data_IF_967764427790
#
_entry.id   IF_967764427790
#
_cell.length_a   1.000
_cell.length_b   1.000
_cell.length_c   1.000
_cell.angle_alpha   90.00
_cell.angle_beta   90.00
_cell.angle_gamma   90.00
#
_symmetry.space_group_name_H-M   'P 1'
#
loop_
_entity.id
_entity.type
_entity.pdbx_description
1 polymer ?
#
# COMPACT_ATOMS: atom_id res chain seq x y z
N UNK A 1 -6.13 23.16 6.54
CA UNK A 1 -6.02 22.43 5.06
C UNK A 1 -6.81 21.12 5.26
N UNK A 2 -7.33 20.42 4.72
CA UNK A 2 -8.19 19.30 5.12
C UNK A 2 -7.91 18.20 3.91
N UNK A 3 -7.84 17.49 3.85
CA UNK A 3 -7.64 15.93 3.06
C UNK A 3 -8.24 14.87 3.68
N UNK A 4 -8.72 14.33 2.15
CA UNK A 4 -9.89 13.04 3.04
C UNK A 4 -8.05 12.06 2.31
N UNK A 5 -8.51 11.04 2.88
CA UNK A 5 -7.03 9.95 2.87
C UNK A 5 -8.36 8.55 2.80
N UNK A 6 -7.50 8.02 1.27
CA UNK A 6 -8.22 6.62 1.00
C UNK A 6 -7.29 5.56 1.21
N UNK A 7 -7.52 4.34 1.98
CA UNK A 7 -6.77 3.26 1.85
C UNK A 7 -7.77 2.02 1.46
N UNK A 8 -7.58 1.23 -0.30
CA UNK A 8 -8.27 -0.24 -0.13
C UNK A 8 -6.97 -0.89 -1.18
N UNK A 9 -5.53 -0.87 -0.52
CA UNK A 9 -4.57 -1.64 -1.06
C UNK A 9 -4.06 -2.85 -0.85
N UNK A 10 -4.98 -3.20 0.47
CA UNK A 10 -4.71 -4.35 1.02
C UNK A 10 -6.50 -4.96 1.20
N UNK A 11 -6.84 -6.23 2.06
CA UNK A 11 -8.21 -6.44 2.65
C UNK A 11 -8.77 -5.39 3.15
N UNK A 12 -8.15 -4.09 3.88
CA UNK A 12 -8.70 -3.15 4.87
C UNK A 12 -9.12 -2.08 3.81
N UNK A 13 -10.18 -2.05 4.12
CA UNK A 13 -11.13 -0.27 3.82
C UNK A 13 -11.05 0.75 4.22
N UNK A 14 -10.20 1.85 4.10
CA UNK A 14 -9.76 2.86 5.11
C UNK A 14 -9.83 4.04 4.56
N UNK A 15 -10.79 5.21 5.21
CA UNK A 15 -11.22 6.42 5.06
C UNK A 15 -11.38 7.09 5.79
N UNK A 16 -10.39 8.58 5.78
CA UNK A 16 -10.24 9.20 7.18
C UNK A 16 -9.82 10.91 6.37
N UNK A 17 -10.24 11.77 7.65
CA UNK A 17 -9.94 13.38 6.99
C UNK A 17 -9.43 13.34 8.39
N UNK A 18 -8.01 14.39 7.47
CA UNK A 18 -7.26 15.16 8.65
C UNK A 18 -7.08 16.53 8.21
N UNK A 19 -7.18 17.33 9.34
CA UNK A 19 -7.57 18.77 9.44
C UNK A 19 -6.22 19.59 10.06
N UNK A 20 -5.48 20.32 9.69
CA UNK A 20 -4.38 20.67 10.10
C UNK A 20 -3.46 19.99 10.86
N UNK A 21 -3.05 18.39 10.98
CA UNK A 21 -2.41 17.62 11.14
C UNK A 21 -3.38 17.15 12.84
N UNK A 22 -4.65 17.47 12.61
CA UNK A 22 -5.33 16.63 13.33
C UNK A 22 -6.35 15.63 12.72
N UNK A 23 -6.64 14.12 13.03
CA UNK A 23 -6.88 12.85 12.76
C UNK A 23 -8.44 13.49 13.11
N UNK A 24 -9.40 13.94 12.47
CA UNK A 24 -10.92 14.64 12.72
C UNK A 24 -12.09 13.27 12.62
N UNK A 25 -11.63 12.16 11.60
CA UNK A 25 -12.44 10.99 11.59
C UNK A 25 -11.31 9.76 10.76
N UNK A 26 -11.32 9.04 11.04
CA UNK A 26 -11.14 7.70 10.42
C UNK A 26 -12.08 6.77 10.69
N UNK A 27 -12.53 5.99 9.37
CA UNK A 27 -13.46 4.98 9.21
C UNK A 27 -12.27 3.84 8.97
N UNK A 28 -12.05 2.87 9.17
CA UNK A 28 -11.63 1.47 8.86
C UNK A 28 -12.13 0.10 9.28
N UNK A 29 -12.11 -0.75 8.00
CA UNK A 29 -12.91 -1.88 8.43
C UNK A 29 -11.92 -3.23 7.85
N UNK A 30 -11.06 -3.62 8.13
CA UNK A 30 -10.53 -5.21 7.97
C UNK A 30 -11.02 -6.28 7.60
N UNK A 31 -12.15 -6.99 6.56
CA UNK A 31 -13.18 -7.47 6.55
C UNK A 31 -12.93 -8.06 5.45
N UNK A 32 -13.94 -9.02 4.91
CA UNK A 32 -13.96 -9.36 3.27
C UNK A 32 -15.29 -8.73 2.85
N UNK A 33 -15.08 -8.04 2.26
CA UNK A 33 -15.96 -7.41 1.64
C UNK A 33 -15.42 -6.66 0.55
N UNK A 34 -16.49 -6.54 -0.54
CA UNK A 34 -15.67 -5.88 -1.61
C UNK A 34 -15.44 -4.51 -1.31
N UNK A 35 -14.62 -3.57 -1.60
CA UNK A 35 -14.14 -2.28 -1.35
C UNK A 35 -15.11 -1.22 -2.44
N UNK A 36 -15.49 -1.91 -3.83
CA UNK A 36 -16.58 -1.00 -4.43
C UNK A 36 -17.98 -0.90 -3.98
N UNK A 37 -18.66 -1.65 -2.46
CA UNK A 37 -19.95 -1.34 -2.39
C UNK A 37 -19.13 -0.94 -0.43
N UNK A 38 -17.93 -0.39 -0.35
CA UNK A 38 -17.55 -0.56 1.06
C UNK A 38 -17.15 1.51 1.34
N UNK A 39 -16.44 1.57 -0.06
CA UNK A 39 -15.35 2.88 0.32
C UNK A 39 -16.25 3.73 0.51
N UNK A 40 -17.26 4.28 -1.18
CA UNK A 40 -18.34 5.43 -1.25
C UNK A 40 -18.86 5.59 0.12
N UNK A 41 -20.07 4.66 1.19
CA UNK A 41 -20.49 4.40 1.69
C UNK A 41 -20.04 4.90 3.08
N UNK A 42 -18.55 4.43 3.23
CA UNK A 42 -17.61 4.68 4.32
C UNK A 42 -17.20 6.49 4.12
N UNK A 43 -17.26 6.90 3.25
CA UNK A 43 -16.90 8.36 2.73
C UNK A 43 -17.97 8.94 3.07
N UNK A 44 -19.31 8.45 2.82
CA UNK A 44 -20.47 9.28 3.34
C UNK A 44 -20.73 9.02 5.14
N UNK A 45 -20.80 8.26 5.31
CA UNK A 45 -20.39 8.00 6.65
C UNK A 45 -19.79 8.89 7.38
N UNK A 46 -18.73 9.21 6.87
CA UNK A 46 -17.65 10.10 7.95
C UNK A 46 -18.14 11.24 7.92
N UNK A 47 -18.32 11.87 6.63
CA UNK A 47 -18.93 13.43 6.25
C UNK A 47 -20.19 13.88 6.68
N UNK A 48 -21.11 12.42 6.79
CA UNK A 48 -22.15 13.07 7.53
C UNK A 48 -22.20 13.00 8.86
N UNK A 49 -21.01 12.37 9.80
CA UNK A 49 -20.76 12.37 11.29
C UNK A 49 -20.26 13.55 11.57
N UNK A 50 -19.07 14.34 10.62
CA UNK A 50 -18.33 15.69 10.54
C UNK A 50 -19.23 16.70 10.72
N UNK A 51 -20.65 16.43 9.79
CA UNK A 51 -21.63 17.68 9.56
C UNK A 51 -20.58 18.21 8.29
N UNK A 52 -19.50 17.94 7.84
CA UNK A 52 -19.10 18.51 6.83
C UNK A 52 -19.38 18.46 5.10
N UNK A 53 -19.21 20.12 4.42
CA UNK A 53 -19.54 19.37 2.83
C UNK A 53 -17.68 19.00 2.51
N UNK A 54 -17.69 17.73 1.49
CA UNK A 54 -17.01 17.56 0.56
C UNK A 54 -16.67 18.51 0.11
N UNK A 55 -16.92 19.59 -0.28
CA UNK A 55 -16.04 20.74 -0.80
C UNK A 55 -14.94 21.56 -0.11
N UNK A 56 -15.15 21.49 1.22
CA UNK A 56 -14.44 21.86 2.00
C UNK A 56 -12.92 21.41 2.02
N UNK A 57 -12.29 19.93 1.42
CA UNK A 57 -10.90 19.25 1.44
C UNK A 57 -10.52 19.93 0.50
N UNK A 58 -9.21 20.15 0.45
CA UNK A 58 -8.32 20.74 -0.07
C UNK A 58 -7.46 19.79 -1.28
N UNK A 59 -7.45 18.59 -1.11
CA UNK A 59 -7.07 17.29 -1.35
C UNK A 59 -7.32 16.10 -0.97
N UNK A 60 -7.36 14.90 -2.03
CA UNK A 60 -7.42 13.56 -2.08
C UNK A 60 -6.20 12.64 -1.88
N UNK A 61 -5.85 12.63 -0.69
CA UNK A 61 -4.58 11.35 -0.66
C UNK A 61 -5.06 10.12 -0.94
N UNK A 62 -4.13 9.29 -1.85
CA UNK A 62 -4.79 7.83 -1.86
C UNK A 62 -3.37 6.81 -1.84
N UNK A 63 -4.00 5.81 -1.12
CA UNK A 63 -2.50 4.83 -1.25
C UNK A 63 -2.78 4.20 -2.72
N UNK A 64 -1.12 4.46 -3.43
CA UNK A 64 -1.27 4.53 -4.62
C UNK A 64 -0.34 3.19 -4.95
N UNK A 65 -0.26 2.39 -4.23
CA UNK A 65 0.23 0.83 -4.15
C UNK A 65 1.88 0.79 -3.56
N UNK A 66 2.54 -0.05 -3.74
CA UNK A 66 1.73 -1.49 -4.48
C UNK A 66 1.17 -1.97 -3.46
N UNK A 67 0.44 -3.53 -3.67
CA UNK A 67 -1.15 -3.80 -3.27
C UNK A 67 -1.87 -4.82 -4.04
N UNK A 68 -3.61 -4.86 -3.49
CA UNK A 68 -3.89 -5.90 -4.00
C UNK A 68 -4.61 -4.79 -5.36
N UNK A 69 -4.25 -5.61 -6.67
CA UNK A 69 -4.60 -5.11 -7.67
C UNK A 69 -6.16 -4.57 -8.04
N UNK A 70 -6.75 -4.99 -7.79
CA UNK A 70 -8.48 -4.97 -7.61
C UNK A 70 -8.59 -3.36 -6.56
N UNK A 71 -7.89 -3.49 -5.46
CA UNK A 71 -8.00 -2.81 -4.28
C UNK A 71 -7.63 -1.78 -5.22
N UNK A 72 -5.97 -1.42 -5.25
CA UNK A 72 -5.74 -0.25 -5.84
C UNK A 72 -6.77 0.26 -7.10
N UNK A 73 -7.01 -0.38 -7.71
CA UNK A 73 -8.10 0.25 -9.12
C UNK A 73 -9.29 0.45 -8.65
N UNK A 74 -10.05 0.11 -7.17
CA UNK A 74 -11.23 0.49 -6.74
C UNK A 74 -10.93 1.92 -6.15
N UNK A 75 -9.92 1.98 -5.51
CA UNK A 75 -9.50 3.31 -4.73
C UNK A 75 -9.61 4.41 -5.75
N UNK A 76 -8.07 3.79 -6.66
CA UNK A 76 -7.73 5.04 -7.89
C UNK A 76 -8.97 5.76 -8.52
N UNK A 77 -10.65 4.87 -8.80
CA UNK A 77 -11.23 5.18 -9.49
C UNK A 77 -11.98 5.86 -8.40
N UNK A 78 -12.56 5.54 -7.28
CA UNK A 78 -13.17 6.44 -6.53
C UNK A 78 -12.92 7.87 -6.00
N UNK A 79 -11.20 7.75 -5.58
CA UNK A 79 -10.81 9.07 -5.67
C UNK A 79 -10.34 10.06 -7.02
N UNK A 80 -10.65 10.02 -8.18
CA UNK A 80 -10.46 10.14 -9.44
C UNK A 80 -11.57 10.68 -9.97
N UNK A 81 -13.02 9.79 -9.34
CA UNK A 81 -14.47 10.53 -9.23
C UNK A 81 -14.44 11.40 -8.56
N UNK A 82 -14.32 11.63 -7.72
CA UNK A 82 -14.44 12.10 -6.03
C UNK A 82 -13.41 13.40 -6.49
N UNK A 83 -12.03 13.44 -7.44
CA UNK A 83 -11.33 14.89 -7.75
C UNK A 83 -11.53 15.55 -8.70
N UNK A 84 -12.60 14.32 -10.10
CA UNK A 84 -13.37 15.54 -10.75
C UNK A 84 -14.57 16.15 -10.51
N UNK A 85 -15.30 15.52 -9.59
CA UNK A 85 -16.41 16.25 -9.25
C UNK A 85 -16.59 17.88 -8.47
N UNK A 86 -15.55 17.77 -7.32
CA UNK A 86 -14.94 18.71 -6.56
C UNK A 86 -13.92 19.31 -6.90
N UNK A 87 -13.00 19.19 -8.17
CA UNK A 87 -12.06 19.96 -8.68
C UNK A 87 -11.22 19.89 -7.74
N UNK A 88 -10.79 18.91 -7.19
CA UNK A 88 -9.81 19.14 -6.52
C UNK A 88 -8.65 18.22 -6.86
N UNK A 89 -7.20 18.48 -6.38
CA UNK A 89 -5.93 17.43 -6.46
C UNK A 89 -5.96 15.76 -6.02
N UNK A 90 -5.36 14.51 -6.39
CA UNK A 90 -5.23 14.28 -5.98
C UNK A 90 -3.96 13.71 -5.75
N UNK A 91 -3.17 13.20 -4.29
CA UNK A 91 -1.88 12.47 -3.68
C UNK A 91 -1.57 11.47 -3.95
N UNK A 92 -0.74 11.22 -4.51
CA UNK A 92 -0.16 9.54 -4.90
C UNK A 92 0.79 9.28 -3.49
N UNK A 93 0.47 8.48 -2.45
CA UNK A 93 0.66 8.16 -1.39
C UNK A 93 1.30 6.94 -1.84
N UNK A 94 2.48 6.14 -1.69
CA UNK A 94 3.24 4.93 -1.65
C UNK A 94 2.54 4.39 -0.32
N UNK A 95 2.37 2.46 -0.49
CA UNK A 95 1.48 2.17 0.35
C UNK A 95 2.49 1.75 1.15
N UNK A 96 3.44 1.38 1.19
CA UNK A 96 4.55 1.30 2.44
C UNK A 96 5.09 2.14 3.23
N UNK A 97 5.40 3.38 2.29
CA UNK A 97 5.64 4.31 2.89
C UNK A 97 4.51 5.01 3.95
N UNK A 98 3.39 5.03 3.96
CA UNK A 98 2.13 5.43 4.75
C UNK A 98 1.89 4.67 5.68
N UNK A 99 1.95 3.05 6.14
CA UNK A 99 2.38 2.20 6.99
C UNK A 99 3.25 1.91 7.47
N UNK A 100 4.89 2.77 6.63
CA UNK A 100 5.60 3.02 8.18
C UNK A 100 5.49 4.17 8.89
N UNK A 101 4.44 5.15 8.55
CA UNK A 101 4.32 6.22 9.04
C UNK A 101 3.27 5.62 10.27
N UNK A 102 2.73 4.49 10.60
CA UNK A 102 1.50 4.32 11.20
C UNK A 102 2.58 4.54 12.57
N UNK A 103 3.99 4.61 12.86
CA UNK A 103 4.78 4.24 13.87
C UNK A 103 6.10 5.18 14.13
N UNK A 104 5.33 6.25 13.96
CA UNK A 104 5.96 7.42 14.10
C UNK A 104 6.37 7.87 15.26
N UNK A 105 7.44 8.49 15.41
CA UNK A 105 8.63 8.37 16.74
C UNK A 105 9.25 7.14 16.78
N UNK A 106 9.30 6.33 16.31
CA UNK A 106 9.74 5.05 16.59
C UNK A 106 11.48 4.81 16.31
N UNK A 107 12.40 4.53 17.39
CA UNK A 107 13.90 4.36 17.28
C UNK A 107 14.08 3.34 16.73
N UNK A 108 13.21 2.29 16.27
CA UNK A 108 13.30 0.94 15.47
C UNK A 108 13.69 1.09 13.89
N UNK A 109 14.07 0.34 12.99
CA UNK A 109 14.04 0.07 11.89
C UNK A 109 12.77 -0.22 11.52
N UNK A 110 11.75 0.12 10.81
CA UNK A 110 10.39 0.08 10.50
C UNK A 110 10.40 -1.03 8.98
N UNK A 111 9.73 -2.15 9.18
CA UNK A 111 9.73 -3.24 8.35
C UNK A 111 7.88 -3.31 7.79
N UNK A 112 7.58 -2.73 6.79
CA UNK A 112 6.16 -2.97 6.56
C UNK A 112 6.59 -4.02 5.93
N UNK A 113 5.39 -5.03 5.65
CA UNK A 113 5.39 -6.31 4.98
C UNK A 113 3.77 -6.70 4.70
N UNK A 114 3.56 -6.57 3.03
CA UNK A 114 2.32 -7.06 2.37
C UNK A 114 2.68 -8.22 1.81
N UNK A 115 1.56 -9.21 1.87
CA UNK A 115 1.65 -10.58 1.32
C UNK A 115 1.83 -10.35 -0.04
N UNK A 116 2.62 -10.49 -1.11
CA UNK A 116 3.08 -10.38 -2.51
C UNK A 116 2.78 -12.02 -3.43
N UNK A 117 2.30 -12.84 -2.45
CA UNK A 117 2.17 -14.12 -2.81
C UNK A 117 3.40 -15.27 -3.36
N UNK A 118 4.12 -16.36 -3.29
CA UNK A 118 4.82 -17.16 -3.31
C UNK A 118 6.38 -17.05 -2.68
N UNK A 119 5.90 -16.91 -1.41
CA UNK A 119 7.29 -16.26 -0.39
C UNK A 119 7.76 -14.68 -0.79
N UNK A 120 7.08 -13.90 -1.73
CA UNK A 120 7.14 -12.65 -1.84
C UNK A 120 6.46 -11.65 -1.00
N UNK A 121 7.22 -10.63 -0.81
CA UNK A 121 6.77 -9.19 0.42
C UNK A 121 6.73 -7.95 -0.54
N UNK A 122 6.01 -6.90 -0.55
CA UNK A 122 5.87 -5.94 -1.22
C UNK A 122 6.76 -5.29 0.53
N UNK A 123 7.38 -4.53 0.62
CA UNK A 123 8.15 -4.13 1.73
C UNK A 123 9.18 -2.84 1.01
N UNK A 124 9.89 -1.93 2.32
CA UNK A 124 10.61 -0.88 2.33
C UNK A 124 11.06 -1.07 3.35
N UNK A 125 12.72 0.14 3.98
CA UNK A 125 13.10 -0.31 5.53
C UNK A 125 12.74 1.23 5.56
N UNK A 126 12.09 2.02 7.03
CA UNK A 126 12.51 2.88 7.58
C UNK A 126 12.52 3.68 8.56
N UNK A 127 13.32 4.73 8.80
CA UNK A 127 13.82 5.39 10.28
C UNK A 127 12.21 6.16 10.12
N UNK A 128 11.44 6.47 11.24
CA UNK A 128 10.21 7.19 11.15
C UNK A 128 10.55 8.28 12.60
N UNK A 129 11.39 8.80 12.67
CA UNK A 129 11.69 9.15 14.47
C UNK A 129 11.12 10.46 14.10
N UNK A 130 11.66 11.65 13.32
CA UNK A 130 11.33 12.67 13.07
C UNK A 130 11.13 13.75 11.79
N UNK A 131 10.88 12.46 10.88
CA UNK A 131 10.59 12.45 9.74
C UNK A 131 11.01 11.10 9.01
N UNK A 132 9.90 10.97 7.97
CA UNK A 132 9.79 9.66 7.09
C UNK A 132 11.65 9.49 6.32
N UNK A 133 12.37 8.82 6.83
CA UNK A 133 13.43 8.37 5.96
C UNK A 133 13.60 7.00 5.33
N UNK A 134 13.46 7.16 4.02
CA UNK A 134 14.00 5.88 3.49
C UNK A 134 14.97 5.45 3.25
N UNK A 135 15.11 4.24 4.25
CA UNK A 135 16.47 3.53 4.12
C UNK A 135 16.53 2.65 2.62
N UNK A 136 15.59 1.55 2.57
CA UNK A 136 15.31 1.08 1.29
C UNK A 136 13.95 1.26 0.72
N UNK A 137 14.02 1.54 -0.72
CA UNK A 137 12.50 2.01 -1.22
C UNK A 137 11.83 1.03 -1.44
N UNK A 138 10.20 1.17 -1.34
CA UNK A 138 9.70 0.04 -1.59
C UNK A 138 9.79 -0.88 -2.68
N UNK A 139 9.59 -2.24 -2.85
CA UNK A 139 9.98 -3.21 -3.37
C UNK A 139 9.42 -4.26 -3.40
N UNK A 140 9.33 -5.70 -4.51
CA UNK A 140 8.62 -7.09 -3.79
C UNK A 140 10.35 -7.79 -4.24
N UNK A 141 10.28 -8.55 -2.88
CA UNK A 141 11.56 -9.31 -2.42
C UNK A 141 11.34 -10.37 -2.17
N UNK A 142 11.94 -11.42 -2.05
CA UNK A 142 11.50 -13.10 -1.21
C UNK A 142 11.71 -12.50 0.21
N UNK A 143 10.77 -13.15 1.14
CA UNK A 143 10.63 -12.95 2.10
C UNK A 143 12.24 -13.54 3.07
N UNK A 144 13.12 -14.58 2.63
CA UNK A 144 14.16 -15.11 2.97
C UNK A 144 15.35 -13.96 2.88
N UNK A 145 15.45 -13.34 1.64
CA UNK A 145 16.42 -12.69 1.15
C UNK A 145 16.20 -11.00 2.46
N UNK A 146 14.85 -10.03 2.21
CA UNK A 146 14.51 -9.27 3.39
C UNK A 146 15.23 -10.02 4.95
N UNK A 147 14.56 -11.08 5.39
CA UNK A 147 15.70 -11.25 6.75
C UNK A 147 16.95 -11.37 6.39
N UNK A 148 17.41 -12.06 5.82
CA UNK A 148 18.96 -11.45 5.63
C UNK A 148 19.45 -10.75 5.79
N UNK A 149 19.09 -9.69 4.65
CA UNK A 149 19.68 -8.04 4.42
C UNK A 149 19.27 -7.40 6.13
N UNK A 150 17.85 -7.77 6.73
CA UNK A 150 18.18 -7.43 8.03
C UNK A 150 18.87 -7.98 8.81
N UNK A 151 18.85 -8.93 8.95
CA UNK A 151 20.35 -9.69 9.73
C UNK A 151 21.67 -8.84 9.83
N UNK A 152 22.41 -8.54 8.39
CA UNK A 152 23.79 -8.14 7.99
C UNK A 152 23.74 -6.88 8.03
N UNK A 153 22.23 -5.97 8.77
CA UNK A 153 21.83 -5.16 9.21
C UNK A 153 22.42 -4.10 10.52
N UNK A 154 22.50 -5.36 11.40
CA UNK A 154 22.44 -5.17 12.66
C UNK A 154 21.34 -4.97 13.94
N UNK A 155 20.16 -3.91 12.75
CA UNK A 155 19.47 -3.16 13.54
C UNK A 155 18.16 -3.78 13.80
N UNK A 156 17.38 -3.15 15.42
CA UNK A 156 16.17 -3.71 16.19
C UNK A 156 15.27 -3.31 15.41
N UNK A 157 14.51 -4.24 14.78
CA UNK A 157 13.27 -3.79 13.45
C UNK A 157 11.72 -4.01 14.10
N UNK A 158 10.75 -4.06 13.84
CA UNK A 158 9.43 -3.51 13.97
C UNK A 158 8.65 -3.76 12.36
N UNK A 159 7.65 -4.73 12.94
CA UNK A 159 7.64 -5.40 11.49
C UNK A 159 5.70 -5.11 11.58
N UNK A 160 5.36 -4.74 10.50
CA UNK A 160 3.38 -4.50 10.66
C UNK A 160 3.19 -4.73 9.24
N UNK A 161 1.87 -5.02 9.20
CA UNK A 161 1.53 -5.42 7.88
C UNK A 161 0.34 -6.52 7.61
N UNK A 162 -0.08 -6.56 6.61
CA UNK A 162 -0.81 -7.95 6.36
C UNK A 162 0.13 -9.40 5.94
N UNK A 163 0.85 -9.44 5.25
CA UNK A 163 2.14 -10.36 5.59
C UNK A 163 2.64 -10.31 7.08
N UNK A 164 2.67 -9.86 8.02
CA UNK A 164 3.05 -10.68 9.32
C UNK A 164 2.24 -11.90 9.57
N UNK A 165 1.30 -12.02 9.16
CA UNK A 165 0.68 -13.63 9.65
C UNK A 165 0.99 -14.30 9.49
N UNK A 166 1.36 -14.12 7.89
CA UNK A 166 1.92 -15.50 7.06
C UNK A 166 3.14 -15.54 7.48
N UNK A 167 3.91 -14.65 7.36
CA UNK A 167 5.46 -14.72 7.60
C UNK A 167 6.27 -14.96 8.95
N UNK A 168 5.20 -14.65 10.12
CA UNK A 168 5.97 -14.78 11.58
C UNK A 168 6.73 -15.73 11.89
N UNK A 169 6.18 -16.91 11.90
CA UNK A 169 7.20 -17.94 11.67
C UNK A 169 8.52 -18.58 11.33
N UNK A 170 8.41 -17.87 9.90
CA UNK A 170 9.86 -17.61 9.42
C UNK A 170 10.95 -16.50 9.85
N UNK A 171 10.36 -15.73 10.23
CA UNK A 171 11.02 -14.25 10.85
C UNK A 171 11.40 -15.22 12.18
N UNK A 172 10.44 -15.74 12.98
CA UNK A 172 10.69 -15.88 14.32
C UNK A 172 11.84 -16.86 14.17
N UNK A 173 12.06 -17.82 13.14
CA UNK A 173 13.21 -18.67 12.95
C UNK A 173 14.15 -18.20 12.66
N UNK A 174 14.48 -17.20 11.47
CA UNK A 174 15.61 -16.79 11.15
C UNK A 174 16.03 -15.44 11.28
N UNK A 175 15.35 -14.94 12.20
CA UNK A 175 15.89 -13.33 12.32
C UNK A 175 17.27 -13.91 13.58
N UNK A 176 18.24 -13.29 13.25
CA UNK A 176 18.93 -12.36 14.57
C UNK A 176 19.42 -11.64 15.08
N UNK A 177 18.56 -10.91 14.55
CA UNK A 177 18.63 -8.92 15.29
C UNK A 177 17.52 -9.25 15.97
N UNK A 178 17.15 -8.12 17.23
CA UNK A 178 15.79 -7.64 18.19
C UNK A 178 15.04 -7.72 16.80
N UNK A 179 13.84 -8.21 17.29
CA UNK A 179 12.94 -7.62 16.58
C UNK A 179 11.13 -7.60 17.37
N UNK A 180 10.42 -6.74 17.07
CA UNK A 180 8.82 -6.93 17.25
C UNK A 180 8.03 -6.86 16.53
N UNK A 181 6.84 -7.44 16.43
CA UNK A 181 5.27 -6.77 15.76
C UNK A 181 4.89 -5.82 16.14
N UNK A 182 4.20 -4.91 15.50
CA UNK A 182 3.42 -3.98 15.79
C UNK A 182 2.09 -4.24 16.49
N UNK A 183 1.22 -3.20 17.23
CA UNK A 183 0.50 -4.34 18.25
C UNK A 183 -0.47 -3.77 17.15
N UNK A 184 -2.07 -4.13 17.25
CA UNK A 184 -3.74 -4.45 16.42
C UNK A 184 -3.91 -2.81 16.63
N UNK A 185 -3.57 -1.97 17.16
CA UNK A 185 -3.91 -0.87 16.31
C UNK A 185 -2.56 -0.18 15.70
N UNK A 186 -1.67 -0.61 15.07
CA UNK A 186 -1.13 0.05 14.10
C UNK A 186 -0.21 -0.90 13.37
N UNK A 187 -0.87 -2.23 13.07
CA UNK A 187 -0.26 -3.17 12.64
C UNK A 187 -0.71 -3.44 11.23
N UNK A 188 -1.76 -2.56 10.83
CA UNK A 188 -2.40 -2.56 9.29
C UNK A 188 -2.42 -1.50 8.37
N UNK A 189 -2.78 -0.93 7.28
CA UNK A 189 -3.42 -0.24 5.90
C UNK A 189 -4.30 0.89 7.42
N UNK A 190 -3.73 2.21 7.11
CA UNK A 190 -4.92 3.45 7.77
C UNK A 190 -4.88 4.69 7.20
N UNK A 191 -6.27 4.74 6.18
CA UNK A 191 -6.34 6.22 5.63
C UNK A 191 -5.75 7.03 6.57
N UNK A 192 -5.48 6.80 8.35
CA UNK A 192 -5.06 8.01 9.07
C UNK A 192 -3.52 8.53 8.17
N UNK A 193 -2.71 7.40 8.24
CA UNK A 193 -1.39 7.77 7.96
C UNK A 193 -1.24 8.06 6.55
N UNK A 194 -2.08 7.61 5.14
CA UNK A 194 -2.13 7.86 4.44
C UNK A 194 -2.01 9.48 4.08
N UNK A 195 -3.74 9.94 4.77
CA UNK A 195 -3.72 11.17 5.05
C UNK A 195 -2.46 12.37 5.58
N UNK A 196 -1.70 11.15 6.51
CA UNK A 196 -1.06 12.20 7.32
C UNK A 196 0.59 12.65 6.30
N UNK A 197 0.82 11.35 5.31
CA UNK A 197 1.73 11.68 5.20
C UNK A 197 1.15 12.54 3.85
N UNK A 198 0.23 12.18 3.45
CA UNK A 198 -0.16 13.18 2.04
C UNK A 198 -0.22 14.49 2.13
N UNK A 199 -0.74 14.56 3.70
CA UNK A 199 -0.47 16.16 4.20
C UNK A 199 1.10 16.74 3.73
N UNK A 200 2.25 16.18 4.24
CA UNK A 200 3.14 16.66 3.60
C UNK A 200 3.70 16.63 2.44
N UNK A 201 3.20 15.89 1.19
CA UNK A 201 3.42 15.96 -0.33
C UNK A 201 2.74 17.06 -0.56
N UNK A 202 1.46 16.80 0.24
CA UNK A 202 0.70 18.64 -0.41
C UNK A 202 1.34 19.37 -0.12
N UNK A 203 2.04 19.97 1.05
CA UNK A 203 3.11 20.94 1.56
C UNK A 203 4.18 21.36 0.47
N UNK A 204 4.70 20.05 -0.12
CA UNK A 204 5.77 20.07 -0.99
C UNK A 204 5.47 20.07 -1.91
N UNK A 205 3.75 20.43 -2.51
CA UNK A 205 3.34 20.38 -4.14
C UNK A 205 3.32 19.36 -4.86
N UNK A 206 3.85 18.00 -4.28
CA UNK A 206 3.48 16.85 -4.96
C UNK A 206 1.71 16.27 -5.18
N UNK A 207 1.20 17.08 -5.93
CA UNK A 207 -0.34 16.87 -6.32
C UNK A 207 -0.23 16.59 -7.70
N UNK A 208 -1.25 15.86 -8.20
CA UNK A 208 -1.48 15.26 -9.38
C UNK A 208 -2.72 15.82 -10.14
N UNK A 209 -3.01 15.74 -11.51
CA UNK A 209 -4.80 16.01 -11.56
C UNK A 209 -5.55 14.29 -11.58
N UNK A 210 -6.55 14.49 -11.43
CA UNK A 210 -7.44 13.35 -11.68
C UNK A 210 -7.28 12.60 -12.60
N UNK A 211 -7.74 13.11 -13.52
CA UNK A 211 -7.01 12.56 -15.15
C UNK A 211 -5.08 11.92 -14.80
N UNK A 212 -4.89 12.51 -14.54
CA UNK A 212 -3.02 12.06 -14.75
C UNK A 212 -2.63 10.98 -13.24
N UNK A 213 -3.39 10.76 -12.57
CA UNK A 213 -3.49 10.16 -11.19
C UNK A 213 -3.41 8.23 -11.68
N UNK A 214 -2.56 7.75 -11.79
CA UNK A 214 -2.18 6.32 -12.01
C UNK A 214 -1.64 5.55 -10.44
N UNK A 215 -1.99 4.00 -10.20
CA UNK A 215 -1.64 3.77 -9.01
C UNK A 215 -0.11 2.75 -9.88
N UNK A 216 0.87 2.34 -8.78
CA UNK A 216 2.30 1.79 -9.01
C UNK A 216 1.71 0.32 -9.00
N UNK A 217 1.84 -0.59 -10.06
CA UNK A 217 1.74 -1.96 -9.93
C UNK A 217 3.45 -2.03 -9.89
N UNK A 218 4.19 -2.65 -9.14
CA UNK A 218 5.61 -3.28 -8.61
C UNK A 218 5.38 -4.69 -9.39
N UNK A 219 4.25 -5.36 -9.62
CA UNK A 219 4.18 -6.74 -10.26
C UNK A 219 2.72 -6.71 -11.56
N UNK A 220 3.19 -7.35 -12.50
CA UNK A 220 1.77 -7.52 -13.40
C UNK A 220 1.02 -8.34 -12.48
N UNK A 221 -0.38 -7.83 -13.04
CA UNK A 221 -1.29 -8.69 -12.90
C UNK A 221 -1.34 -10.47 -12.63
N UNK A 222 -2.22 -10.80 -11.62
CA UNK A 222 -2.39 -12.38 -11.96
C UNK A 222 -2.33 -12.92 -13.36
N UNK A 223 -3.72 -12.03 -13.80
CA UNK A 223 -3.92 -12.11 -15.56
C UNK A 223 -3.26 -11.99 -16.63
N UNK A 224 -2.19 -10.82 -16.29
CA UNK A 224 -1.43 -10.58 -17.56
C UNK A 224 -0.12 -11.93 -17.17
N UNK A 225 0.32 -12.07 -15.97
CA UNK A 225 1.31 -13.16 -15.55
C UNK A 225 0.90 -14.54 -16.75
N UNK A 226 -0.10 -15.40 -15.62
CA UNK A 226 -0.71 -16.26 -16.44
C UNK A 226 -0.77 -16.09 -17.93
N UNK A 227 -1.34 -14.98 -18.57
CA UNK A 227 -1.23 -15.18 -19.94
C UNK A 227 0.41 -15.07 -20.48
N UNK A 228 1.05 -14.24 -20.23
CA UNK A 228 2.50 -14.39 -19.90
C UNK A 228 3.13 -16.07 -20.33
N UNK A 229 2.75 -16.62 -19.41
CA UNK A 229 3.61 -17.86 -18.92
C UNK A 229 2.72 -19.29 -20.00
N UNK A 230 1.56 -18.79 -20.59
CA UNK A 230 0.63 -19.65 -21.31
C UNK A 230 0.80 -19.32 -22.55
N UNK A 231 1.34 -17.95 -22.86
CA UNK A 231 2.01 -17.48 -24.74
C UNK A 231 3.11 -18.52 -24.84
N UNK A 232 4.02 -18.37 -23.36
CA UNK A 232 5.43 -18.84 -23.47
C UNK A 232 5.08 -20.07 -23.85
N UNK A 233 4.55 -21.19 -23.10
CA UNK A 233 3.89 -22.33 -23.29
C UNK A 233 3.76 -22.78 -24.75
N UNK A 234 3.30 -21.81 -25.38
CA UNK A 234 2.41 -22.15 -26.68
C UNK A 234 3.95 -22.00 -27.51
N UNK A 235 4.53 -20.95 -27.28
CA UNK A 235 6.15 -20.81 -28.05
C UNK A 235 6.38 -21.87 -28.29
N UNK A 236 6.98 -22.40 -26.71
CA UNK A 236 8.20 -23.20 -26.83
C UNK A 236 7.34 -24.87 -27.53
N UNK A 237 6.02 -25.56 -27.10
CA UNK A 237 5.61 -26.10 -28.02
C UNK A 237 5.25 -26.22 -29.52
N UNK A 238 5.43 -24.86 -29.92
CA UNK A 238 5.66 -24.79 -31.61
C UNK A 238 6.90 -25.14 -32.21
N UNK A 239 8.09 -24.54 -31.23
CA UNK A 239 9.57 -24.84 -31.31
C UNK A 239 9.83 -26.48 -31.59
N UNK A 240 9.28 -27.10 -30.05
CA UNK A 240 9.48 -28.52 -29.89
C UNK A 240 8.95 -29.36 -31.73
N UNK A 241 7.66 -28.91 -31.95
CA UNK A 241 7.29 -29.54 -32.94
C UNK A 241 7.96 -29.06 -34.26
N UNK A 242 8.66 -27.72 -34.40
CA UNK A 242 9.31 -27.93 -35.97
C UNK A 242 10.45 -28.49 -35.76
N UNK A 243 11.48 -28.53 -34.35
CA UNK A 243 12.62 -29.04 -34.13
C UNK A 243 12.09 -31.30 -34.48
N UNK A 244 10.98 -31.17 -34.23
CA UNK A 244 10.61 -32.87 -34.69
C UNK A 244 10.41 -33.06 -35.94
N UNK A 245 9.95 -32.10 -36.70
CA UNK A 245 9.53 -32.31 -38.08
C UNK A 245 10.73 -32.36 -38.92
N UNK A 246 11.83 -31.40 -38.38
CA UNK A 246 13.78 -31.48 -39.44
C UNK A 246 13.80 -32.36 -39.00
N UNK A 247 13.61 -33.62 -38.57
CA UNK A 247 14.59 -34.59 -38.49
C UNK A 247 14.16 -36.07 -39.15
N UNK A 248 12.99 -35.90 -39.53
CA UNK A 248 11.95 -36.63 -40.30
C UNK A 248 12.89 -37.08 -42.14
#
# INVERSE_FOLDING_TARGET
MKLLGIDSSSLVASVAVVTDDVLTAEYTVDFKKTHSQTLLPMIDEVVTMLGMDLHEIDAIAVSGGPGSFTGLRIGSATAKGLGLALEKPLIHVPTVDAMAYNLWGSDALICPIMDARRNQVYTGLYHCRRSLEIVMEQCAMDMMDLIQKLNDMGERVIFLGDGVPVYREMAEKNLTVEYDFAPASNNRQRAASVASLGMEYFRQGKTVTAEEFEPDYLRKSQAEREREEAEAAKADKVQADAASEGRA
#
